data_IF_814782438528
#
_entry.id   IF_814782438528
#
_cell.length_a   1.000
_cell.length_b   1.000
_cell.length_c   1.000
_cell.angle_alpha   90.00
_cell.angle_beta   90.00
_cell.angle_gamma   90.00
#
_symmetry.space_group_name_H-M   'P 1'
#
loop_
_entity.id
_entity.type
_entity.pdbx_description
1 polymer ?
#
# COMPACT_ATOMS: atom_id res chain seq x y z
N UNK A 1 3.14 -19.67 -4.10
CA UNK A 1 3.75 -18.51 -5.38
C UNK A 1 3.15 -17.38 -5.61
N UNK A 2 4.09 -15.95 -5.24
CA UNK A 2 3.89 -14.57 -5.95
C UNK A 2 4.93 -14.18 -6.62
N UNK A 3 4.65 -13.41 -7.39
CA UNK A 3 5.61 -12.34 -8.72
C UNK A 3 4.57 -11.30 -9.07
N UNK A 4 4.82 -9.95 -8.38
CA UNK A 4 4.41 -8.74 -9.05
C UNK A 4 4.04 -8.80 -11.13
N UNK A 5 3.30 -8.75 -11.35
CA UNK A 5 3.11 -8.92 -12.86
C UNK A 5 3.14 -7.38 -13.20
N UNK A 6 3.25 -6.11 -12.52
CA UNK A 6 2.79 -4.80 -12.97
C UNK A 6 1.75 -4.37 -13.55
N UNK A 7 0.67 -5.15 -13.08
CA UNK A 7 -0.26 -4.65 -13.76
C UNK A 7 -1.55 -3.60 -13.28
N UNK A 8 -0.44 -2.63 -12.40
CA UNK A 8 -1.26 -1.80 -11.27
C UNK A 8 -2.72 -1.75 -10.61
N UNK A 9 -3.01 -3.13 -10.75
CA UNK A 9 -4.50 -3.49 -9.91
C UNK A 9 -4.76 -2.88 -8.53
N UNK A 10 -3.29 -3.11 -8.30
CA UNK A 10 -3.11 -3.05 -6.53
C UNK A 10 -3.28 -1.49 -6.21
N UNK A 11 -2.85 -0.61 -7.32
CA UNK A 11 -2.69 1.12 -7.60
C UNK A 11 -4.51 1.62 -7.57
N UNK A 12 -5.53 0.74 -7.86
CA UNK A 12 -6.40 0.91 -7.85
C UNK A 12 -7.79 0.67 -6.70
N UNK A 13 -8.34 1.70 -6.08
CA UNK A 13 -9.44 0.99 -5.39
C UNK A 13 -10.55 0.32 -5.92
N UNK A 14 -10.98 -0.50 -5.58
CA UNK A 14 -12.30 -1.30 -5.58
C UNK A 14 -13.08 -1.03 -4.49
N UNK A 15 -14.48 0.18 -4.90
CA UNK A 15 -15.65 0.51 -3.67
C UNK A 15 -14.97 1.34 -2.92
N UNK A 16 -15.79 1.72 -1.50
CA UNK A 16 -15.04 2.66 -0.45
C UNK A 16 -13.83 2.24 0.41
N UNK A 17 -13.13 0.99 -0.25
CA UNK A 17 -11.94 0.87 0.49
C UNK A 17 -10.86 0.84 -0.42
N UNK A 18 -9.77 2.07 -0.43
CA UNK A 18 -8.04 1.95 -1.06
C UNK A 18 -7.34 2.90 -1.13
N UNK A 19 -7.28 3.65 0.46
CA UNK A 19 -6.61 4.68 0.08
C UNK A 19 -5.21 3.58 0.70
N UNK A 20 -3.73 4.23 0.26
CA UNK A 20 -2.46 3.82 0.54
C UNK A 20 -2.47 4.36 1.84
N UNK A 21 -2.25 3.83 3.26
CA UNK A 21 -2.04 4.67 4.08
C UNK A 21 -0.30 4.13 4.50
N UNK A 22 0.06 5.78 4.98
CA UNK A 22 1.60 6.02 5.49
C UNK A 22 2.12 5.71 6.64
N UNK A 23 3.01 4.67 7.14
CA UNK A 23 3.60 4.77 7.60
C UNK A 23 4.76 6.54 8.38
N UNK A 24 4.85 6.62 9.35
CA UNK A 24 6.32 7.16 9.68
C UNK A 24 7.18 7.05 8.73
N UNK A 25 7.67 6.04 8.71
CA UNK A 25 8.67 5.47 7.83
C UNK A 25 8.94 5.49 6.53
N UNK A 26 7.17 5.27 6.08
CA UNK A 26 7.19 5.21 4.75
C UNK A 26 7.39 6.95 4.13
N UNK A 27 6.73 8.21 5.16
CA UNK A 27 6.57 9.51 4.85
C UNK A 27 8.77 9.67 4.86
N UNK A 28 9.43 9.38 5.87
CA UNK A 28 10.83 9.43 6.07
C UNK A 28 11.10 9.01 4.44
N UNK A 29 10.77 7.74 3.46
CA UNK A 29 11.67 6.95 2.46
C UNK A 29 10.68 7.66 1.23
N UNK A 30 9.55 8.33 1.24
CA UNK A 30 9.48 9.42 0.30
C UNK A 30 9.97 10.55 0.47
N UNK A 31 10.41 11.11 1.56
CA UNK A 31 10.85 12.17 1.42
C UNK A 31 12.05 12.46 0.79
N UNK A 32 12.81 11.30 1.43
CA UNK A 32 14.03 11.19 1.26
C UNK A 32 13.71 10.45 -0.48
N UNK A 33 13.42 10.15 -1.31
CA UNK A 33 13.61 9.80 -2.56
C UNK A 33 13.03 10.55 -3.13
N UNK A 34 12.00 11.60 -3.45
CA UNK A 34 11.60 12.64 -4.27
C UNK A 34 12.69 14.28 -3.23
N UNK A 35 13.32 13.73 -2.56
CA UNK A 35 14.37 14.91 -1.96
C UNK A 35 13.23 16.34 -1.71
N UNK A 36 12.50 16.21 -0.54
CA UNK A 36 11.61 16.81 -0.39
C UNK A 36 11.48 16.83 1.30
N UNK A 37 10.90 17.94 1.40
CA UNK A 37 10.88 18.05 3.18
C UNK A 37 9.68 17.11 3.64
N UNK A 38 9.24 16.69 5.03
CA UNK A 38 8.67 16.19 5.19
C UNK A 38 7.36 16.83 4.55
N UNK A 39 7.05 17.86 4.89
CA UNK A 39 5.72 18.93 5.07
C UNK A 39 5.90 19.34 3.24
N UNK A 40 6.74 19.67 2.62
CA UNK A 40 6.30 19.43 1.36
C UNK A 40 5.89 18.35 0.32
N UNK A 41 6.41 17.07 1.30
CA UNK A 41 5.98 15.75 -0.18
C UNK A 41 4.58 15.60 0.91
N UNK A 42 3.95 15.47 2.05
CA UNK A 42 3.05 15.44 2.68
C UNK A 42 1.75 16.53 1.77
N UNK A 43 2.11 17.93 1.57
CA UNK A 43 1.63 18.92 1.20
C UNK A 43 1.14 18.23 -0.47
N UNK A 44 2.02 17.79 -0.96
CA UNK A 44 2.29 17.59 -2.20
C UNK A 44 1.44 16.30 -2.88
N UNK A 45 1.55 15.42 -2.12
CA UNK A 45 0.96 13.75 -2.24
C UNK A 45 0.22 13.09 -1.34
N UNK A 46 -0.47 13.66 -0.20
CA UNK A 46 -0.70 13.05 0.75
C UNK A 46 -2.58 13.74 0.80
N UNK A 47 -3.28 13.41 1.26
CA UNK A 47 -4.51 13.31 1.96
C UNK A 47 -4.46 12.81 3.36
N UNK A 48 -5.56 13.72 3.89
CA UNK A 48 -5.68 13.52 5.11
C UNK A 48 -7.47 12.77 5.30
N UNK A 49 -8.26 11.38 5.69
CA UNK A 49 -9.25 10.73 6.33
C UNK A 49 -9.27 10.39 7.46
N UNK A 50 -9.91 10.99 8.16
CA UNK A 50 -10.02 10.14 9.75
C UNK A 50 -9.52 10.51 10.66
N UNK A 51 -8.43 11.33 10.26
CA UNK A 51 -7.00 11.21 10.94
C UNK A 51 -5.90 10.57 10.62
N UNK A 52 -5.97 9.64 9.80
CA UNK A 52 -4.66 9.05 8.94
C UNK A 52 -4.62 9.28 7.64
N UNK A 53 -2.95 9.66 7.46
CA UNK A 53 -2.47 10.37 6.23
C UNK A 53 -2.24 9.11 5.29
N UNK A 54 -2.54 9.68 3.90
CA UNK A 54 -2.53 8.40 3.08
C UNK A 54 -2.23 8.86 1.83
N UNK A 55 -1.44 8.04 0.86
CA UNK A 55 -1.41 8.94 -0.55
C UNK A 55 -3.30 9.54 -1.23
N UNK A 56 -2.48 10.60 -1.79
CA UNK A 56 -3.32 10.52 -2.95
C UNK A 56 -4.43 10.54 -3.53
N UNK A 57 -5.49 10.28 -4.08
CA UNK A 57 -5.69 10.09 -5.34
C UNK A 57 -5.56 10.71 -6.99
N UNK A 58 -5.88 10.34 -8.02
CA UNK A 58 -6.05 11.18 -8.96
C UNK A 58 -7.22 12.32 -9.42
N UNK A 59 -7.04 13.27 -9.32
CA UNK A 59 -8.30 14.27 -9.35
C UNK A 59 -9.21 13.65 -10.63
N UNK A 60 -8.53 13.18 -11.54
CA UNK A 60 -9.21 13.17 -13.03
C UNK A 60 -9.90 11.47 -12.77
N UNK A 61 -9.47 10.47 -12.31
CA UNK A 61 -9.88 9.03 -12.01
C UNK A 61 -9.61 8.84 -10.61
N UNK A 62 -10.64 9.19 -9.80
CA UNK A 62 -10.94 9.35 -8.32
C UNK A 62 -11.01 7.21 -8.11
N UNK A 63 -10.45 6.85 -6.71
CA UNK A 63 -9.56 6.16 -6.61
C UNK A 63 -8.20 5.17 -7.09
N UNK A 64 -8.11 5.63 -8.53
CA UNK A 64 -6.87 5.65 -8.54
C UNK A 64 -5.63 6.13 -7.31
N UNK A 65 -4.77 5.61 -7.10
CA UNK A 65 -2.90 6.35 -6.56
C UNK A 65 -2.48 7.17 -7.11
N UNK A 66 -2.20 8.15 -6.98
CA UNK A 66 -1.54 9.29 -7.71
C UNK A 66 0.10 8.84 -8.35
N UNK A 67 0.60 8.15 -7.77
CA UNK A 67 1.78 7.27 -8.26
C UNK A 67 1.42 6.27 -9.63
N UNK A 68 0.20 5.97 -9.89
CA UNK A 68 -0.05 4.98 -11.09
C UNK A 68 -0.14 6.01 -12.00
N UNK A 69 0.66 5.37 -13.17
CA UNK A 69 0.99 5.92 -14.42
C UNK A 69 0.95 4.50 -15.71
N UNK A 70 -0.06 4.67 -16.92
CA UNK A 70 0.30 3.05 -17.61
C UNK A 70 0.26 2.23 -17.14
N UNK A 71 -0.45 1.82 -16.02
CA UNK A 71 -0.70 0.29 -15.27
C UNK A 71 0.45 0.35 -14.42
N UNK A 72 1.35 1.12 -14.20
CA UNK A 72 2.62 0.84 -13.78
C UNK A 72 2.63 1.90 -12.10
N UNK A 73 3.53 1.54 -11.61
CA UNK A 73 3.66 2.42 -10.56
C UNK A 73 5.01 2.77 -10.42
N UNK A 74 4.88 4.04 -10.55
CA UNK A 74 6.17 5.46 -11.04
C UNK A 74 7.20 5.04 -9.76
N UNK A 75 6.85 4.98 -8.37
CA UNK A 75 7.97 4.68 -7.25
C UNK A 75 7.33 3.18 -7.18
N UNK A 76 7.80 2.27 -8.03
CA UNK A 76 7.98 0.94 -7.40
C UNK A 76 8.74 0.60 -6.70
N UNK A 77 10.31 1.11 -6.76
CA UNK A 77 11.32 0.77 -5.36
C UNK A 77 10.98 1.50 -4.17
N UNK A 78 10.18 2.30 -4.53
CA UNK A 78 10.08 3.24 -2.95
C UNK A 78 8.58 3.10 -2.34
N UNK A 79 7.74 1.94 -2.66
CA UNK A 79 6.47 1.23 -2.38
C UNK A 79 6.42 1.58 -0.47
N UNK A 80 5.48 2.38 -0.01
CA UNK A 80 5.04 2.12 0.92
C UNK A 80 4.85 0.98 1.47
N UNK A 81 4.92 0.68 2.76
CA UNK A 81 5.13 -0.84 3.20
C UNK A 81 3.96 -1.57 2.71
N UNK A 82 2.54 -0.55 2.57
CA UNK A 82 1.51 -1.54 2.70
C UNK A 82 1.44 -2.00 1.35
N UNK A 83 2.00 -1.60 0.71
CA UNK A 83 2.12 -1.86 -1.12
C UNK A 83 3.17 -3.10 -1.26
N UNK A 84 4.54 -3.04 -0.57
CA UNK A 84 5.06 -3.98 -0.67
C UNK A 84 5.02 -5.23 0.26
N UNK A 85 4.05 -5.04 0.75
CA UNK A 85 3.67 -6.49 1.56
C UNK A 85 2.27 -7.15 0.94
N UNK A 86 1.93 -6.65 0.13
CA UNK A 86 0.42 -6.75 -0.87
C UNK A 86 1.55 -8.42 -1.57
N UNK A 87 0.83 -9.31 -1.41
CA UNK A 87 -1.20 -9.78 -1.16
C UNK A 87 -0.89 -10.21 0.09
N UNK A 88 0.05 -10.60 1.24
CA UNK A 88 0.24 -10.95 2.07
C UNK A 88 0.15 -9.95 2.95
N UNK A 89 -1.19 -9.28 2.93
CA UNK A 89 -1.85 -8.85 4.40
C UNK A 89 -2.79 -10.06 5.33
N UNK A 90 -2.53 -9.96 6.46
CA UNK A 90 -3.18 -10.41 7.85
C UNK A 90 -4.77 -11.02 7.31
N UNK A 91 -5.40 -10.04 6.53
CA UNK A 91 -6.55 -10.17 6.50
C UNK A 91 -7.16 -10.89 5.59
N UNK A 92 -5.81 -11.07 4.15
CA UNK A 92 -6.24 -11.33 2.52
C UNK A 92 -5.47 -12.73 3.21
N UNK A 93 -5.19 -12.84 4.89
CA UNK A 93 -4.96 -14.73 5.02
C UNK A 93 -6.04 -15.84 5.13
N UNK A 94 -6.78 -15.73 4.60
CA UNK A 94 -8.38 -16.41 5.07
C UNK A 94 -8.52 -16.51 3.80
N UNK A 95 -8.52 -18.39 3.32
CA UNK A 95 -8.63 -19.03 2.32
C UNK A 95 -9.79 -18.37 1.67
N UNK A 96 -11.44 -17.67 1.85
CA UNK A 96 -12.32 -17.95 1.12
C UNK A 96 -12.04 -16.20 0.27
N UNK A 97 -11.21 -15.90 0.92
CA UNK A 97 -10.88 -14.14 0.75
C UNK A 97 -9.58 -14.51 -0.60
N UNK A 98 -8.99 -15.14 -0.16
CA UNK A 98 -7.35 -15.28 -1.09
C UNK A 98 -8.13 -16.21 -2.36
N UNK A 99 -8.80 -17.12 -2.35
CA UNK A 99 -9.56 -17.85 -3.63
C UNK A 99 -10.29 -16.96 -4.31
N UNK A 100 -11.58 -15.75 -3.55
CA UNK A 100 -12.45 -15.23 -4.28
C UNK A 100 -11.62 -14.22 -4.83
N UNK A 101 -10.55 -12.71 -3.96
CA UNK A 101 -10.62 -11.88 -3.80
C UNK A 101 -9.60 -11.64 -4.89
N UNK A 102 -8.52 -12.71 -4.18
CA UNK A 102 -7.33 -12.00 -4.06
C UNK A 102 -6.27 -12.87 -5.85
N UNK A 103 -6.49 -13.98 -5.42
CA UNK A 103 -6.05 -14.75 -7.00
C UNK A 103 -6.79 -14.60 -7.97
N UNK A 104 -8.29 -14.13 -8.09
CA UNK A 104 -8.93 -13.57 -9.15
C UNK A 104 -8.50 -12.13 -9.48
N UNK A 105 -8.37 -11.31 -9.00
CA UNK A 105 -7.92 -10.22 -9.27
C UNK A 105 -6.77 -9.71 -9.36
N UNK A 106 -5.57 -10.33 -8.66
CA UNK A 106 -3.92 -10.32 -8.84
C UNK A 106 -3.25 -11.57 -9.38
N UNK A 107 -2.86 -10.81 -10.79
CA UNK A 107 -2.28 -11.97 -11.68
C UNK A 107 -0.69 -12.32 -11.25
N UNK A 108 -0.33 -11.94 -10.19
CA UNK A 108 0.87 -12.14 -9.53
C UNK A 108 0.69 -13.54 -8.70
N UNK A 109 -0.36 -13.65 -8.53
CA UNK A 109 -0.69 -14.78 -7.44
C UNK A 109 -0.78 -16.24 -8.70
N UNK A 110 0.32 -16.94 -7.81
CA UNK A 110 0.79 -18.50 -8.31
C UNK A 110 2.01 -18.02 -9.24
N UNK A 111 2.77 -17.10 -9.54
CA UNK A 111 3.97 -17.20 -10.55
C UNK A 111 4.88 -16.46 -9.52
N UNK A 112 6.03 -16.58 -10.00
CA UNK A 112 7.50 -16.81 -9.30
C UNK A 112 7.74 -17.96 -8.78
N UNK A 113 8.73 -17.84 -8.06
CA UNK A 113 9.37 -18.62 -7.54
C UNK A 113 8.70 -19.27 -5.91
N UNK A 114 8.28 -20.42 -5.28
CA UNK A 114 8.08 -20.66 -4.48
C UNK A 114 8.61 -19.92 -2.89
N UNK A 115 7.07 -19.28 -2.49
CA UNK A 115 8.24 -18.26 -1.12
C UNK A 115 7.98 -19.19 0.13
N UNK A 116 8.94 -18.95 0.72
CA UNK A 116 8.84 -20.32 2.18
C UNK A 116 7.50 -20.08 2.66
N UNK A 117 7.04 -20.50 3.89
CA UNK A 117 6.70 -20.24 5.09
C UNK A 117 7.39 -19.01 5.96
N UNK A 118 8.91 -19.24 6.52
CA UNK A 118 9.21 -17.84 7.04
C UNK A 118 9.23 -17.08 6.32
N UNK A 119 9.47 -16.94 5.46
CA UNK A 119 9.03 -15.21 4.33
C UNK A 119 7.63 -14.79 4.49
N UNK A 120 6.84 -15.45 4.01
CA UNK A 120 5.29 -15.19 4.45
C UNK A 120 5.26 -14.63 6.09
N UNK A 121 5.63 -15.25 6.90
CA UNK A 121 5.15 -14.85 7.97
C UNK A 121 6.38 -13.63 8.84
N UNK A 122 7.62 -13.17 7.82
CA UNK A 122 8.09 -12.12 8.14
C UNK A 122 6.91 -10.79 7.18
N UNK A 123 6.64 -11.07 6.40
CA UNK A 123 5.90 -10.01 5.97
C UNK A 123 4.76 -10.08 6.72
N UNK A 124 4.19 -11.14 6.82
CA UNK A 124 2.44 -10.85 7.77
C UNK A 124 3.03 -9.90 9.02
N UNK A 125 4.12 -9.96 9.78
CA UNK A 125 4.46 -9.76 10.65
C UNK A 125 5.14 -8.10 10.54
N UNK A 126 5.59 -8.12 9.32
CA UNK A 126 6.06 -5.91 8.79
C UNK A 126 4.51 -5.62 8.40
N UNK A 127 3.54 -6.24 8.07
CA UNK A 127 2.19 -5.64 7.75
C UNK A 127 1.46 -5.79 9.20
N UNK A 128 1.77 -6.32 10.11
CA UNK A 128 0.99 -6.13 11.66
C UNK A 128 1.96 -4.63 11.81
N UNK A 129 3.18 -4.32 12.02
CA UNK A 129 3.91 -3.51 12.49
C UNK A 129 3.13 -2.28 11.79
N UNK A 130 3.34 -2.15 10.55
CA UNK A 130 2.78 -0.97 9.71
C UNK A 130 1.73 -0.56 10.38
N UNK A 131 0.88 -1.48 10.12
CA UNK A 131 -0.91 -1.12 10.71
C UNK A 131 -0.80 -0.58 11.91
N UNK A 132 -0.11 -1.29 13.41
CA UNK A 132 0.25 -0.84 14.86
C UNK A 132 1.05 0.60 14.43
N UNK A 133 1.67 1.07 13.47
CA UNK A 133 2.65 2.31 13.57
C UNK A 133 1.44 3.38 13.00
N UNK A 134 0.63 3.16 12.11
CA UNK A 134 -0.38 4.18 11.37
C UNK A 134 -1.33 4.55 12.09
N UNK A 135 -1.94 3.19 13.09
CA UNK A 135 -2.93 3.59 14.38
C UNK A 135 -2.40 4.49 15.30
N UNK A 136 -0.74 4.05 16.15
CA UNK A 136 -0.32 5.28 16.61
C UNK A 136 -0.11 6.60 16.01
N UNK A 137 0.32 7.05 14.44
CA UNK A 137 0.15 8.18 14.26
C UNK A 137 -1.16 8.91 13.64
N UNK A 138 -2.08 8.61 14.36
CA UNK A 138 -3.58 9.19 14.41
C UNK A 138 -3.69 10.65 14.62
N UNK A 139 -3.49 11.44 13.88
CA UNK A 139 -4.22 12.72 14.19
C UNK A 139 -5.43 12.92 14.45
N UNK A 140 -5.77 12.98 15.89
CA UNK A 140 -6.76 13.33 16.83
C UNK A 140 -6.98 14.80 16.72
N UNK A 141 -8.43 15.48 16.10
CA UNK A 141 -8.34 16.76 16.68
C UNK A 141 -8.21 17.39 17.73
N UNK A 142 -7.93 18.31 18.15
CA UNK A 142 -7.85 18.61 19.72
C UNK A 142 -9.23 19.27 19.49
N UNK A 143 -9.81 19.03 20.89
CA UNK A 143 -11.20 19.45 20.95
C UNK A 143 -11.15 20.66 21.32
#
# INVERSE_FOLDING_TARGET
RFECQGSGKCCVSRDSYGFVYLSNIDLKRFSKFFKLSLKAFKKKYCQITDGFIHLAEKDELKGNCIFLKDKMCTVYKSRPSQCRTWPFWNDNMNTKVWNKDISVNCPGVGKGKLISQKKINQILKEDLDTEKSILKSRIIPLK
#
